data_IF_848864290006
#
_entry.id   IF_848864290006
#
_cell.length_a   1.000
_cell.length_b   1.000
_cell.length_c   1.000
_cell.angle_alpha   90.00
_cell.angle_beta   90.00
_cell.angle_gamma   90.00
#
_symmetry.space_group_name_H-M   'P 1'
#
loop_
_entity.id
_entity.type
_entity.pdbx_description
1 polymer ?
#
# COMPACT_ATOMS: atom_id res chain seq x y z
N UNK A 1 8.30 4.60 -14.30
CA UNK A 1 6.93 4.06 -13.56
C UNK A 1 6.84 2.65 -13.09
N UNK A 2 6.30 1.98 -11.73
CA UNK A 2 5.95 1.13 -11.69
C UNK A 2 5.16 0.48 -11.59
N UNK A 3 4.66 -1.05 -10.88
CA UNK A 3 4.00 -1.74 -10.63
C UNK A 3 2.76 -1.77 -10.02
N UNK A 4 3.01 -0.87 -8.79
CA UNK A 4 1.81 -0.11 -8.16
C UNK A 4 1.29 1.08 -8.07
N UNK A 5 1.76 2.12 -9.27
CA UNK A 5 1.55 3.35 -9.30
C UNK A 5 0.93 3.74 -10.20
N UNK A 6 -0.24 4.51 -10.21
CA UNK A 6 -0.67 4.72 -11.47
C UNK A 6 -1.91 3.49 -12.03
N UNK A 7 -2.79 3.49 -11.46
CA UNK A 7 -4.10 2.46 -12.03
C UNK A 7 -5.00 3.07 -12.20
N UNK A 8 -4.97 4.53 -12.33
CA UNK A 8 -6.02 5.58 -12.75
C UNK A 8 -5.94 5.58 -14.23
N UNK A 9 -4.71 4.85 -15.05
CA UNK A 9 -4.97 5.17 -16.39
C UNK A 9 -5.60 4.08 -17.11
N UNK A 10 -6.18 2.72 -16.41
CA UNK A 10 -6.31 1.44 -16.78
C UNK A 10 -7.95 1.41 -17.36
N UNK A 11 -8.87 2.27 -16.55
CA UNK A 11 -10.30 2.46 -16.77
C UNK A 11 -10.48 3.25 -17.46
N UNK A 12 -10.22 4.01 -18.08
CA UNK A 12 -10.75 4.56 -19.44
C UNK A 12 -11.33 3.28 -20.50
N UNK A 13 -12.32 2.64 -20.07
CA UNK A 13 -12.83 1.04 -20.82
C UNK A 13 -14.35 2.02 -21.59
N UNK A 14 -14.05 2.81 -22.85
CA UNK A 14 -15.12 3.33 -23.61
C UNK A 14 -15.27 1.91 -24.48
N UNK A 15 -16.20 1.31 -25.01
CA UNK A 15 -16.63 -0.06 -25.58
C UNK A 15 -17.05 -1.21 -24.42
N UNK A 16 -18.01 -1.81 -24.80
CA UNK A 16 -18.50 -2.62 -24.28
C UNK A 16 -17.94 -4.37 -24.98
N UNK A 17 -17.23 -4.21 -26.08
CA UNK A 17 -16.54 -5.50 -26.52
C UNK A 17 -15.17 -5.46 -25.83
N UNK A 18 -14.58 -4.22 -25.35
CA UNK A 18 -12.71 -4.14 -24.48
C UNK A 18 -13.20 -5.18 -23.47
N UNK A 19 -14.71 -4.56 -22.92
CA UNK A 19 -14.62 -5.50 -21.20
C UNK A 19 -14.72 -6.85 -20.89
N UNK A 20 -15.48 -7.65 -22.41
CA UNK A 20 -15.91 -8.98 -22.60
C UNK A 20 -13.98 -9.57 -22.99
N UNK A 21 -13.34 -8.85 -23.43
CA UNK A 21 -11.89 -9.60 -24.18
C UNK A 21 -11.23 -9.19 -22.85
N UNK A 22 -11.02 -8.28 -21.68
CA UNK A 22 -10.77 -8.37 -20.67
C UNK A 22 -11.02 -9.48 -19.75
N UNK A 23 -11.87 -9.77 -19.25
CA UNK A 23 -12.78 -10.93 -18.33
C UNK A 23 -12.35 -12.72 -19.18
N UNK A 24 -12.26 -12.56 -20.46
CA UNK A 24 -11.98 -13.96 -21.01
C UNK A 24 -10.08 -14.20 -20.87
N UNK A 25 -9.63 -12.86 -21.03
CA UNK A 25 -8.09 -13.41 -20.53
C UNK A 25 -7.97 -13.35 -18.70
N UNK A 26 -8.31 -12.39 -17.96
CA UNK A 26 -8.47 -12.71 -16.63
C UNK A 26 -9.14 -13.96 -16.39
N UNK A 27 -9.99 -14.46 -16.43
CA UNK A 27 -10.87 -16.21 -16.52
C UNK A 27 -9.28 -16.84 -16.61
N UNK A 28 -8.38 -16.78 -17.90
CA UNK A 28 -7.43 -17.48 -18.54
C UNK A 28 -6.24 -18.02 -17.54
N UNK A 29 -5.98 -16.22 -17.08
CA UNK A 29 -5.14 -16.02 -16.00
C UNK A 29 -5.04 -16.78 -14.63
N UNK A 30 -6.49 -16.46 -14.57
CA UNK A 30 -6.44 -17.04 -12.75
C UNK A 30 -6.31 -18.46 -12.93
N UNK A 31 -7.23 -19.50 -13.53
CA UNK A 31 -6.95 -20.37 -14.08
C UNK A 31 -5.25 -21.09 -14.58
N UNK A 32 -4.73 -20.55 -14.99
CA UNK A 32 -3.42 -20.97 -15.11
C UNK A 32 -2.41 -20.60 -13.33
N UNK A 33 -3.09 -19.59 -12.85
CA UNK A 33 -2.21 -19.50 -11.45
C UNK A 33 -2.90 -20.65 -10.38
N UNK A 34 -4.14 -20.78 -10.57
CA UNK A 34 -4.96 -21.36 -9.86
C UNK A 34 -4.28 -22.95 -10.45
N UNK A 35 -4.19 -23.78 -11.29
CA UNK A 35 -3.19 -24.99 -11.32
C UNK A 35 -1.91 -24.87 -11.08
N UNK A 36 -1.26 -23.80 -11.00
CA UNK A 36 0.08 -23.47 -10.67
C UNK A 36 0.13 -23.82 -9.07
N UNK A 37 -0.75 -23.08 -8.25
CA UNK A 37 -0.97 -23.65 -6.87
C UNK A 37 -1.11 -24.92 -6.49
N UNK A 38 -2.25 -25.46 -7.52
CA UNK A 38 -2.41 -26.88 -7.44
C UNK A 38 -1.34 -27.66 -7.23
N UNK A 39 -0.22 -27.70 -8.21
CA UNK A 39 0.96 -28.03 -8.32
C UNK A 39 1.96 -28.19 -7.51
N UNK A 40 1.77 -27.24 -6.75
CA UNK A 40 2.80 -26.68 -5.78
C UNK A 40 3.01 -27.61 -4.46
N UNK A 41 3.99 -28.15 -4.24
CA UNK A 41 4.14 -29.65 -2.88
C UNK A 41 5.08 -28.49 -1.75
N UNK A 42 4.82 -29.38 -0.39
CA UNK A 42 5.52 -29.03 0.77
C UNK A 42 6.67 -28.80 0.17
N UNK A 43 7.59 -28.85 -0.76
CA UNK A 43 9.10 -28.85 -0.98
C UNK A 43 8.99 -27.49 -1.67
N UNK A 44 8.08 -26.58 -2.55
CA UNK A 44 7.85 -25.32 -2.90
C UNK A 44 8.43 -24.21 -2.12
N UNK A 45 9.20 -23.59 -2.36
CA UNK A 45 9.22 -22.73 -1.64
C UNK A 45 8.42 -21.67 -1.39
N UNK A 46 8.19 -21.14 0.01
CA UNK A 46 7.21 -20.39 0.68
C UNK A 46 6.56 -19.42 -0.26
N UNK A 47 7.66 -18.23 -0.62
CA UNK A 47 7.90 -16.90 -1.76
C UNK A 47 6.86 -17.14 -2.67
N UNK A 48 7.26 -18.60 -3.40
CA UNK A 48 6.92 -18.87 -5.10
C UNK A 48 5.27 -19.00 -4.31
N UNK A 49 4.70 -19.81 -3.52
CA UNK A 49 3.51 -19.93 -3.29
C UNK A 49 2.96 -18.76 -2.80
N UNK A 50 3.04 -17.34 -1.84
CA UNK A 50 2.68 -16.36 -1.68
C UNK A 50 2.18 -15.86 -2.80
N UNK A 51 3.71 -15.64 -3.51
CA UNK A 51 3.40 -14.99 -4.96
C UNK A 51 2.37 -15.35 -5.56
N UNK A 52 2.10 -16.88 -6.03
CA UNK A 52 0.93 -16.79 -7.04
C UNK A 52 -0.40 -16.74 -6.48
N UNK A 53 -0.46 -16.83 -4.98
CA UNK A 53 -1.38 -16.52 -3.94
C UNK A 53 -1.52 -14.92 -3.83
N UNK A 54 -1.12 -14.08 -4.50
CA UNK A 54 -1.18 -12.90 -4.26
C UNK A 54 -1.77 -12.48 -6.07
N UNK A 55 -1.02 -13.14 -6.90
CA UNK A 55 -1.66 -13.12 -8.36
C UNK A 55 -2.99 -13.86 -8.62
N UNK A 56 -3.41 -14.57 -7.45
CA UNK A 56 -4.76 -15.14 -7.89
C UNK A 56 -5.68 -13.57 -7.16
N UNK A 57 -4.73 -13.29 -6.06
CA UNK A 57 -5.84 -12.40 -5.59
C UNK A 57 -6.48 -11.18 -5.91
N UNK A 58 -5.19 -10.40 -6.55
CA UNK A 58 -5.24 -9.35 -7.94
C UNK A 58 -5.98 -9.37 -8.72
N UNK A 59 -6.27 -10.53 -9.60
CA UNK A 59 -6.80 -11.10 -10.97
C UNK A 59 -8.50 -11.03 -9.90
N UNK A 60 -8.74 -11.51 -8.90
CA UNK A 60 -10.14 -11.41 -8.14
C UNK A 60 -10.48 -10.47 -7.90
N UNK A 61 -9.73 -9.31 -7.55
CA UNK A 61 -10.24 -7.65 -7.21
C UNK A 61 -10.01 -7.32 -8.77
N UNK A 62 -9.21 -7.21 -9.66
CA UNK A 62 -9.63 -6.68 -11.29
C UNK A 62 -11.15 -7.45 -11.87
N UNK A 63 -11.66 -8.74 -11.29
CA UNK A 63 -13.05 -9.25 -11.69
C UNK A 63 -13.75 -9.04 -10.85
N UNK A 64 -13.86 -8.45 -9.91
CA UNK A 64 -14.70 -7.72 -8.97
C UNK A 64 -15.25 -8.77 -8.12
N UNK A 65 -14.42 -10.21 -7.64
CA UNK A 65 -14.62 -10.99 -6.74
C UNK A 65 -13.84 -10.67 -5.58
N UNK A 66 -14.37 -9.96 -4.63
CA UNK A 66 -13.96 -9.27 -3.39
C UNK A 66 -13.90 -10.35 -2.63
N UNK A 67 -14.71 -11.48 -1.97
CA UNK A 67 -14.15 -12.65 -1.50
C UNK A 67 -13.39 -13.35 -1.28
N UNK A 68 -12.99 -13.57 -3.22
CA UNK A 68 -12.17 -14.54 -3.16
C UNK A 68 -10.87 -14.42 -2.96
N UNK A 69 -10.69 -12.78 -3.75
CA UNK A 69 -9.70 -11.97 -3.41
C UNK A 69 -8.96 -11.58 -1.98
N UNK A 70 -10.05 -11.63 -0.98
CA UNK A 70 -10.00 -11.67 0.14
C UNK A 70 -9.07 -12.95 0.68
N UNK A 71 -10.02 -14.25 0.40
CA UNK A 71 -9.61 -15.35 1.09
C UNK A 71 -7.92 -15.95 0.54
N UNK A 72 -7.65 -15.39 -0.55
CA UNK A 72 -6.14 -15.41 -1.49
C UNK A 72 -5.62 -14.86 -0.40
N UNK A 73 -5.56 -12.96 -0.48
CA UNK A 73 -4.85 -12.56 0.08
C UNK A 73 -4.58 -12.26 1.66
N UNK A 74 -5.47 -13.35 2.20
CA UNK A 74 -5.10 -13.34 3.84
C UNK A 74 -4.46 -14.72 4.37
N UNK A 75 -4.66 -15.83 3.02
CA UNK A 75 -3.83 -16.72 3.02
C UNK A 75 -2.34 -16.39 2.63
N UNK A 76 -1.87 -16.10 2.13
CA UNK A 76 -0.74 -15.09 1.82
C UNK A 76 -0.41 -14.52 2.95
N UNK A 77 -1.21 -13.36 3.09
CA UNK A 77 -0.32 -12.27 4.58
C UNK A 77 0.05 -13.30 5.53
N UNK A 78 -0.66 -14.29 5.82
CA UNK A 78 -0.65 -15.58 6.91
C UNK A 78 0.60 -15.97 7.18
N UNK A 79 0.77 -16.93 5.90
CA UNK A 79 2.21 -16.86 5.25
C UNK A 79 3.15 -16.40 5.67
N UNK A 80 3.18 -14.95 4.86
CA UNK A 80 4.32 -13.87 4.86
C UNK A 80 4.88 -13.42 6.13
N UNK A 81 3.73 -13.37 6.55
CA UNK A 81 4.35 -12.83 8.49
C UNK A 81 4.99 -13.87 8.96
N UNK A 82 4.18 -15.36 8.95
CA UNK A 82 4.77 -16.61 9.71
C UNK A 82 5.95 -16.66 9.30
N UNK A 83 6.89 -16.48 8.05
CA UNK A 83 8.05 -16.57 7.25
C UNK A 83 8.35 -15.07 7.47
N UNK A 84 8.53 -13.82 8.41
CA UNK A 84 8.93 -12.89 8.12
C UNK A 84 9.10 -12.06 6.77
N UNK A 85 8.40 -12.43 5.44
CA UNK A 85 7.86 -12.11 4.31
C UNK A 85 7.72 -10.30 4.00
N UNK A 86 7.75 -9.55 5.09
CA UNK A 86 7.19 -8.46 5.37
C UNK A 86 6.70 -7.47 3.64
N UNK A 87 7.82 -7.33 2.55
CA UNK A 87 7.50 -6.61 1.26
C UNK A 87 6.10 -7.84 0.83
N UNK A 88 5.76 -9.40 0.84
CA UNK A 88 4.71 -9.72 0.26
C UNK A 88 3.85 -9.76 1.64
N UNK A 89 3.79 -9.45 3.07
CA UNK A 89 2.73 -9.26 3.84
C UNK A 89 1.93 -8.11 3.34
N UNK A 90 2.62 -6.56 2.69
CA UNK A 90 2.06 -5.85 2.80
C UNK A 90 1.47 -5.92 1.36
N UNK A 91 1.95 -6.56 0.67
CA UNK A 91 1.01 -6.70 -1.05
C UNK A 91 -0.24 -7.66 -0.60
N UNK A 92 0.02 -8.44 0.33
CA UNK A 92 -1.19 -8.95 0.70
C UNK A 92 -2.30 -7.88 1.42
N UNK A 93 -1.45 -7.12 2.38
CA UNK A 93 -2.84 -6.57 2.64
C UNK A 93 -3.25 -5.33 1.89
N UNK A 94 -2.10 -5.20 1.00
CA UNK A 94 -2.98 -4.05 -0.66
C UNK A 94 -4.05 -4.86 -0.80
N UNK A 95 -3.79 -6.36 -1.63
CA UNK A 95 -5.04 -7.20 -2.27
C UNK A 95 -6.39 -6.89 -0.89
N UNK A 96 -5.90 -7.23 -0.13
CA UNK A 96 -7.36 -7.14 0.79
C UNK A 96 -8.21 -6.30 1.03
N UNK A 97 -7.48 -4.73 1.40
CA UNK A 97 -7.47 -3.22 0.81
C UNK A 97 -8.70 -3.51 -0.31
N UNK A 98 -7.90 -3.27 -1.51
CA UNK A 98 -8.80 -3.39 -2.82
C UNK A 98 -9.90 -4.19 -3.19
N UNK A 99 -10.38 -5.33 -2.33
CA UNK A 99 -11.16 -6.44 -2.13
C UNK A 99 -12.42 -5.81 -1.76
N UNK A 100 -12.09 -4.33 -1.86
CA UNK A 100 -13.53 -3.64 -0.43
C UNK A 100 -14.11 -4.67 0.18
N UNK A 101 -13.44 -4.92 1.44
CA UNK A 101 -14.28 -5.90 2.18
C UNK A 101 -14.56 -5.25 3.52
N UNK A 102 -15.30 -5.92 4.78
CA UNK A 102 -15.66 -4.90 5.56
C UNK A 102 -14.54 -4.59 6.59
N UNK A 103 -13.29 -4.82 6.63
CA UNK A 103 -12.06 -5.37 7.27
C UNK A 103 -10.97 -4.45 6.08
N UNK A 104 -11.40 -4.29 4.77
CA UNK A 104 -10.54 -3.10 4.24
C UNK A 104 -9.36 -1.94 4.39
N UNK A 105 -10.40 -1.38 5.19
CA UNK A 105 -9.43 -0.13 5.80
C UNK A 105 -8.23 -0.76 6.93
N UNK A 106 -8.74 -2.42 7.90
CA UNK A 106 -8.03 -2.75 8.64
C UNK A 106 -7.20 -3.29 7.85
N UNK A 107 -7.39 -3.68 6.86
CA UNK A 107 -6.10 -4.10 5.99
C UNK A 107 -4.80 -3.08 5.45
N UNK A 108 -5.34 -1.66 5.22
CA UNK A 108 -4.82 -0.74 4.71
C UNK A 108 -3.43 -0.37 6.03
N UNK A 109 -4.36 -0.45 6.92
CA UNK A 109 -3.81 0.16 8.02
C UNK A 109 -2.38 -0.69 8.49
N UNK A 110 -2.57 -1.93 8.51
CA UNK A 110 -1.66 -3.29 8.42
C UNK A 110 -0.65 -2.76 7.70
N UNK A 111 -0.69 -2.33 6.42
CA UNK A 111 0.18 -2.62 5.14
C UNK A 111 0.94 -1.15 5.21
N UNK A 112 0.50 0.32 5.45
CA UNK A 112 0.77 1.06 6.20
C UNK A 112 2.10 0.88 6.85
N UNK A 113 1.79 0.53 8.16
CA UNK A 113 2.54 -0.05 9.72
C UNK A 113 3.59 -0.64 9.11
N UNK A 114 3.40 -1.97 8.02
CA UNK A 114 4.66 -2.46 7.71
C UNK A 114 5.39 -2.16 6.38
N UNK A 115 4.96 -1.49 5.49
CA UNK A 115 5.79 -0.38 4.69
C UNK A 115 6.55 0.49 5.09
N UNK A 116 5.72 1.28 6.26
CA UNK A 116 7.31 2.13 7.10
C UNK A 116 7.68 1.61 8.25
N UNK A 117 7.26 0.39 8.62
CA UNK A 117 8.31 -0.18 9.71
C UNK A 117 9.38 -0.94 8.63
N UNK A 118 9.77 -1.56 7.75
CA UNK A 118 10.92 -2.62 7.40
C UNK A 118 11.47 -1.58 5.73
N UNK A 119 12.10 -1.75 5.34
CA UNK A 119 12.75 -1.71 4.54
C UNK A 119 12.80 -1.81 3.53
N UNK A 120 10.87 -2.43 2.83
CA UNK A 120 10.68 -2.78 1.65
C UNK A 120 10.43 -1.99 0.61
N UNK A 121 10.65 -2.47 -0.87
CA UNK A 121 10.65 -1.20 -2.06
C UNK A 121 9.74 0.19 -1.23
N UNK A 122 10.24 0.73 -1.80
CA UNK A 122 9.53 2.64 -1.56
C UNK A 122 8.58 2.57 -2.44
N UNK A 123 8.43 1.86 -3.30
CA UNK A 123 6.98 2.00 -4.40
C UNK A 123 5.78 1.46 -3.71
N UNK A 124 5.83 0.38 -3.18
CA UNK A 124 5.01 -0.49 -2.23
C UNK A 124 4.36 0.73 -1.38
N UNK A 125 4.93 0.87 -0.88
CA UNK A 125 5.11 1.96 0.69
C UNK A 125 4.16 3.38 0.38
N UNK A 126 4.49 3.80 -0.83
CA UNK A 126 4.36 5.27 -1.46
C UNK A 126 2.91 5.19 -1.79
N UNK A 127 2.88 3.77 -2.69
CA UNK A 127 1.02 3.30 -2.64
C UNK A 127 0.58 3.14 -1.81
N UNK A 128 0.47 2.94 -0.91
CA UNK A 128 -0.13 2.32 0.30
C UNK A 128 -0.44 3.83 1.23
N UNK A 129 0.56 4.67 0.79
CA UNK A 129 0.45 6.13 1.64
C UNK A 129 -0.43 7.28 0.61
N UNK A 130 -0.26 6.70 -0.73
CA UNK A 130 -1.71 7.53 -1.75
C UNK A 130 -3.01 6.55 -1.73
N UNK A 131 -3.00 5.64 -1.24
CA UNK A 131 -4.38 4.91 -0.48
C UNK A 131 -4.66 5.58 0.60
N UNK A 132 -3.65 6.01 1.54
CA UNK A 132 -4.58 6.82 2.71
C UNK A 132 -4.56 8.36 2.60
N UNK A 133 -3.94 8.73 1.56
CA UNK A 133 -4.51 10.19 0.86
C UNK A 133 -5.84 9.90 0.14
N UNK A 134 -6.43 8.74 -0.97
CA UNK A 134 -7.35 8.66 -1.22
C UNK A 134 -8.84 8.69 -0.34
N UNK A 135 -8.70 7.79 0.36
CA UNK A 135 -9.37 7.33 1.65
C UNK A 135 -9.83 8.41 2.53
N UNK A 136 -8.68 9.59 2.84
CA UNK A 136 -8.85 10.01 3.63
C UNK A 136 -9.99 11.47 3.38
N UNK A 137 -10.98 12.01 4.21
CA UNK A 137 -11.52 12.90 3.98
C UNK A 137 -10.74 14.27 3.50
N UNK A 138 -11.61 14.93 2.56
CA UNK A 138 -11.54 16.24 1.58
C UNK A 138 -10.80 17.04 2.86
N UNK A 139 -9.93 17.71 2.64
CA UNK A 139 -9.24 18.49 4.02
C UNK A 139 -8.72 18.38 5.02
N UNK A 140 -8.92 16.94 5.43
CA UNK A 140 -8.06 16.34 6.55
C UNK A 140 -6.53 16.30 6.07
N UNK A 141 -6.20 16.75 7.49
CA UNK A 141 -4.32 16.91 7.91
C UNK A 141 -3.82 15.58 7.68
N UNK A 142 -4.75 14.19 7.59
CA UNK A 142 -4.14 13.38 7.48
C UNK A 142 -3.48 12.90 5.99
N UNK A 143 -4.14 13.53 5.15
CA UNK A 143 -3.66 13.50 3.37
C UNK A 143 -2.24 13.90 3.56
N UNK A 144 -1.94 15.16 4.13
CA UNK A 144 -0.68 16.02 4.18
C UNK A 144 0.24 14.99 5.23
N UNK A 145 0.14 14.54 6.42
CA UNK A 145 0.53 13.76 6.46
C UNK A 145 1.36 12.75 5.60
N UNK A 146 0.37 11.40 5.14
CA UNK A 146 0.74 10.48 4.40
C UNK A 146 1.33 10.98 3.12
N UNK A 147 1.07 12.13 3.18
CA UNK A 147 1.67 12.60 1.67
C UNK A 147 3.54 13.31 1.99
N UNK A 148 4.04 13.96 2.84
CA UNK A 148 5.19 14.31 3.50
C UNK A 148 5.93 12.43 4.12
N UNK A 149 5.04 11.86 4.39
CA UNK A 149 6.20 10.39 4.99
C UNK A 149 6.53 9.95 3.37
N UNK A 150 5.43 9.64 2.77
CA UNK A 150 5.71 9.09 0.87
C UNK A 150 7.13 10.40 0.46
N UNK A 151 7.34 11.36 0.59
CA UNK A 151 8.65 11.57 0.23
C UNK A 151 9.75 11.50 1.52
N UNK A 152 9.60 11.49 2.67
CA UNK A 152 10.37 11.12 3.24
C UNK A 152 10.97 9.84 3.38
N UNK A 153 10.09 8.93 3.25
CA UNK A 153 10.51 7.48 2.83
C UNK A 153 11.73 7.38 1.98
N UNK A 154 11.24 7.79 0.60
CA UNK A 154 11.27 7.43 -0.57
C UNK A 154 12.60 8.61 -0.84
N UNK A 155 12.64 9.59 -0.13
CA UNK A 155 14.02 10.00 0.27
C UNK A 155 15.05 9.44 0.36
N UNK A 156 14.68 9.20 1.46
CA UNK A 156 15.74 7.94 2.44
C UNK A 156 16.23 6.96 1.58
N UNK A 157 15.57 6.29 1.52
CA UNK A 157 15.11 4.67 0.71
C UNK A 157 15.84 4.75 -1.16
N UNK A 158 15.68 5.61 -1.61
CA UNK A 158 16.09 5.86 -3.14
C UNK A 158 16.52 7.19 -3.16
N UNK A 159 16.67 8.17 -2.20
CA UNK A 159 17.39 9.48 -2.45
C UNK A 159 16.94 10.63 -3.55
N UNK A 160 17.42 11.97 -3.50
CA UNK A 160 16.98 13.11 -3.79
C UNK A 160 15.97 13.37 -5.46
N UNK A 161 17.10 12.74 -6.21
CA UNK A 161 17.02 12.70 -7.75
C UNK A 161 16.13 11.41 -8.28
N UNK A 162 15.67 10.53 -7.22
CA UNK A 162 14.97 9.32 -7.92
C UNK A 162 13.21 9.88 -8.50
N UNK A 163 13.00 9.03 -9.66
CA UNK A 163 11.88 9.57 -9.91
C UNK A 163 10.47 9.75 -9.00
N UNK A 164 10.84 8.14 -8.10
CA UNK A 164 9.80 7.89 -7.40
C UNK A 164 9.73 9.75 -6.50
N UNK A 165 10.74 10.17 -6.34
CA UNK A 165 10.84 10.96 -5.39
C UNK A 165 10.24 12.56 -5.53
N UNK A 166 10.53 12.67 -7.27
CA UNK A 166 9.91 13.59 -7.92
C UNK A 166 8.16 13.20 -7.40
N UNK A 167 7.86 11.91 -8.02
CA UNK A 167 6.24 11.41 -7.88
C UNK A 167 5.45 11.90 -6.69
N UNK A 168 6.71 11.37 -5.66
CA UNK A 168 6.21 11.98 -4.03
C UNK A 168 5.74 13.63 -3.85
N UNK A 169 6.47 13.93 -4.62
CA UNK A 169 7.17 15.64 -4.66
C UNK A 169 5.80 16.36 -5.64
N UNK A 170 5.27 15.57 -5.86
CA UNK A 170 4.23 15.71 -6.64
C UNK A 170 2.88 15.59 -6.22
N UNK A 171 3.02 14.14 -5.35
CA UNK A 171 1.91 13.74 -4.48
C UNK A 171 1.54 15.20 -3.26
N UNK A 172 2.82 15.62 -2.45
CA UNK A 172 2.46 16.41 -1.72
C UNK A 172 2.23 18.24 -2.23
N UNK A 173 2.35 18.48 -3.24
CA UNK A 173 1.92 19.59 -3.79
C UNK A 173 0.29 19.41 -4.07
N UNK A 174 0.07 18.38 -5.17
CA UNK A 174 -1.70 18.20 -4.94
C UNK A 174 -2.29 18.09 -3.54
N UNK A 175 -1.75 17.76 -2.72
CA UNK A 175 -2.59 17.71 -1.42
C UNK A 175 -2.37 18.99 -0.75
N UNK A 176 -1.30 19.77 -0.97
CA UNK A 176 -1.49 21.14 -0.77
C UNK A 176 -2.38 22.06 -1.08
N UNK A 177 -2.67 21.92 -2.43
CA UNK A 177 -3.22 22.58 -3.55
C UNK A 177 -5.09 22.11 -2.90
N UNK A 178 -5.29 20.59 -2.72
CA UNK A 178 -6.71 20.35 -2.31
C UNK A 178 -6.73 20.46 -0.95
N UNK A 179 -6.03 20.56 0.13
CA UNK A 179 -5.80 20.51 1.36
C UNK A 179 -6.30 22.55 1.91
N UNK A 180 -5.49 23.08 0.92
CA UNK A 180 -5.19 24.66 1.54
C UNK A 180 -5.20 25.59 0.93
N UNK A 181 -5.71 25.37 -0.65
CA UNK A 181 -5.51 26.04 -1.86
C UNK A 181 -4.03 26.70 -2.20
N UNK A 182 -2.83 26.08 -2.11
CA UNK A 182 -1.79 26.46 -2.20
C UNK A 182 -1.74 26.76 -3.62
N UNK A 183 -1.27 27.73 -4.35
CA UNK A 183 -0.84 28.06 -5.61
C UNK A 183 0.54 28.55 -5.87
N UNK A 184 1.74 29.07 -4.37
CA UNK A 184 2.12 29.16 -5.00
C UNK A 184 3.55 28.85 -4.23
N UNK A 185 5.09 28.67 -4.19
CA UNK A 185 6.28 28.35 -3.27
C UNK A 185 6.48 28.72 -1.62
N UNK A 186 6.15 30.30 -1.71
CA UNK A 186 5.64 31.07 -0.10
C UNK A 186 4.60 30.32 0.14
N UNK A 187 3.82 30.04 -0.10
CA UNK A 187 2.19 29.70 1.02
C UNK A 187 2.61 28.02 0.86
N UNK A 188 3.01 27.40 -0.17
CA UNK A 188 3.67 26.22 0.42
C UNK A 188 4.51 26.10 1.26
N UNK A 189 5.51 26.48 1.18
CA UNK A 189 6.38 26.70 2.63
C UNK A 189 6.00 27.28 3.69
N UNK A 190 5.21 28.05 3.74
CA UNK A 190 4.13 28.49 5.14
C UNK A 190 3.16 27.07 5.55
N UNK A 191 2.64 26.75 4.28
CA UNK A 191 1.54 25.42 4.85
C UNK A 191 2.40 24.42 5.51
N UNK A 192 3.76 24.06 4.94
CA UNK A 192 4.49 23.15 5.15
C UNK A 192 4.93 23.23 7.11
N UNK A 193 5.18 24.30 7.03
CA UNK A 193 5.67 25.16 7.99
C UNK A 193 4.60 24.69 9.37
N UNK A 194 3.48 25.21 9.17
CA UNK A 194 2.42 25.45 9.84
C UNK A 194 1.68 23.80 10.09
N UNK A 195 1.84 23.12 9.33
CA UNK A 195 1.65 21.55 9.76
C UNK A 195 2.70 20.76 10.34
N UNK A 196 3.84 21.17 10.02
CA UNK A 196 5.33 20.86 10.59
C UNK A 196 5.73 19.43 9.67
N UNK A 197 5.23 19.90 8.58
CA UNK A 197 5.60 18.58 7.65
C UNK A 197 7.55 18.78 7.31
N UNK A 198 7.96 19.89 8.03
CA UNK A 198 9.61 19.71 7.95
C UNK A 198 9.85 18.79 9.06
N UNK A 199 9.57 18.25 9.82
CA UNK A 199 9.83 17.58 11.44
C UNK A 199 9.00 15.99 11.15
N UNK A 200 10.00 14.91 10.53
CA UNK A 200 9.71 13.76 10.89
C UNK A 200 9.37 13.03 11.81
N UNK A 201 10.17 13.40 12.78
CA UNK A 201 9.48 13.36 14.18
C UNK A 201 7.96 13.95 14.89
N UNK A 202 6.96 14.85 13.99
CA UNK A 202 5.93 15.34 14.08
C UNK A 202 4.98 14.48 13.31
N UNK A 203 5.24 14.41 11.91
CA UNK A 203 4.55 13.97 10.90
C UNK A 203 4.32 12.61 10.80
N UNK A 204 5.64 11.29 11.14
CA UNK A 204 5.95 10.04 11.51
C UNK A 204 4.58 9.99 12.93
N UNK A 205 4.73 10.85 13.72
CA UNK A 205 4.34 10.27 15.00
C UNK A 205 2.57 10.56 14.38
N UNK A 206 2.15 11.62 13.97
CA UNK A 206 0.86 11.90 13.22
C UNK A 206 0.06 10.43 12.52
N UNK A 207 1.43 10.12 11.66
CA UNK A 207 0.73 9.03 10.18
C UNK A 207 0.29 7.86 11.69
N UNK A 208 1.43 7.83 12.46
CA UNK A 208 1.53 6.55 13.19
C UNK A 208 0.01 6.32 14.24
N UNK A 209 -0.76 7.38 14.58
CA UNK A 209 -1.82 7.79 15.29
C UNK A 209 -3.13 7.52 14.17
N UNK A 210 -2.75 7.77 13.18
CA UNK A 210 -4.27 7.56 11.69
C UNK A 210 -4.38 5.96 12.02
N UNK A 211 -2.77 5.25 11.54
CA UNK A 211 -2.65 3.81 11.51
C UNK A 211 -3.17 3.07 12.70
N UNK A 212 -3.38 3.58 13.72
CA UNK A 212 -3.49 3.08 14.69
C UNK A 212 -5.44 3.09 14.63
N UNK A 213 -6.11 4.10 14.06
CA UNK A 213 -7.12 4.46 14.07
C UNK A 213 -7.77 2.98 13.42
N UNK A 214 -6.94 3.48 11.77
CA UNK A 214 -7.54 2.42 10.93
C UNK A 214 -8.03 1.19 11.45
N UNK A 215 -7.15 0.15 12.07
CA UNK A 215 -6.56 -0.70 12.71
C UNK A 215 -7.60 -1.06 13.78
N UNK A 216 -7.64 -0.45 14.61
CA UNK A 216 -7.94 -0.18 16.25
C UNK A 216 -7.44 -1.26 16.63
N UNK A 217 -8.12 -2.14 17.56
CA UNK A 217 -7.60 -2.96 18.48
C UNK A 217 -7.04 -4.26 18.13
N UNK A 218 -7.66 -4.48 17.29
CA UNK A 218 -7.19 -6.33 16.50
C UNK A 218 -6.00 -5.98 15.61
N UNK A 219 -5.02 -6.21 16.23
CA UNK A 219 -3.73 -5.76 15.11
C UNK A 219 -3.65 -7.48 15.01
N UNK A 220 -3.43 -7.95 13.52
CA UNK A 220 -3.09 -9.13 12.60
C UNK A 220 -1.64 -9.29 12.95
N UNK A 221 -0.46 -8.45 13.06
CA UNK A 221 0.90 -8.88 13.88
C UNK A 221 1.15 -8.32 15.08
N UNK A 222 2.29 -9.14 15.84
CA UNK A 222 2.55 -8.48 17.57
C UNK A 222 3.25 -7.56 17.06
N UNK A 223 3.02 -6.42 17.46
CA UNK A 223 3.54 -5.29 17.06
C UNK A 223 4.51 -5.01 18.01
N UNK A 224 4.72 -5.53 19.37
CA UNK A 224 5.89 -5.02 20.25
C UNK A 224 6.83 -6.41 20.08
N UNK A 225 6.60 -7.86 20.16
CA UNK A 225 7.25 -8.82 19.57
C UNK A 225 8.59 -8.12 18.40
N UNK A 226 7.50 -7.47 17.34
CA UNK A 226 8.45 -7.06 16.40
C UNK A 226 9.35 -5.77 16.77
N UNK A 227 8.80 -4.60 17.54
CA UNK A 227 9.77 -3.68 18.21
C UNK A 227 11.02 -4.07 18.93
N UNK A 228 10.40 -4.95 19.72
CA UNK A 228 11.42 -5.75 20.68
C UNK A 228 12.50 -6.60 19.40
N UNK A 229 12.24 -7.18 18.60
CA UNK A 229 13.22 -7.59 18.25
C UNK A 229 14.20 -6.57 16.78
N UNK A 230 13.74 -5.80 16.56
CA UNK A 230 14.07 -4.31 15.08
C UNK A 230 15.08 -4.06 16.82
N UNK A 231 14.63 -3.48 18.06
CA UNK A 231 15.35 -2.56 18.77
C UNK A 231 16.93 -3.26 18.85
N UNK A 232 16.57 -4.64 19.55
CA UNK A 232 17.42 -5.58 19.66
C UNK A 232 18.81 -6.25 18.34
N UNK A 233 18.34 -5.78 16.79
CA UNK A 233 18.73 -5.61 15.81
C UNK A 233 19.84 -4.34 15.48
N UNK A 234 19.21 -3.31 16.98
CA UNK A 234 19.36 -2.28 16.59
C UNK A 234 19.33 -1.73 14.89
N UNK A 235 18.12 -1.97 14.80
CA UNK A 235 17.17 -1.55 13.72
C UNK A 235 16.06 -0.24 13.90
#
# INVERSE_FOLDING_TARGET
>A
MGKYLNKEQIFDAEDGEDMYANEEQLVARLDFFEKQLMDQTADTPVEDKINTLLEIARIQVERYKGADAWEKAMTAFDLAKENELWELATEACDAMFLSEGPDALKALGHALWLGVTFPIDAEITVAMLQHLVEESPKGADTKAYAAAVAHYIVSVRRGTDDDLTFFASQMIASVADEHSHVSDQSTFDLWRKTLQLDKPEVFLSKLSSAIDQLVGEDWWVDRDAIREKLDAEGK
#
